data_IF_448215554012
#
_entry.id   IF_448215554012
#
_cell.length_a   1.000
_cell.length_b   1.000
_cell.length_c   1.000
_cell.angle_alpha   90.00
_cell.angle_beta   90.00
_cell.angle_gamma   90.00
#
_symmetry.space_group_name_H-M   'P 1'
#
loop_
_entity.id
_entity.type
_entity.pdbx_description
1 polymer ?
#
# COMPACT_ATOMS: atom_id res chain seq x y z
N UNK A 1 10.27 -4.34 -4.15
CA UNK A 1 8.96 -4.80 -3.78
C UNK A 1 9.09 -4.74 -2.36
N UNK A 2 8.21 -3.96 -1.74
CA UNK A 2 7.68 -4.30 0.26
C UNK A 2 6.44 -4.47 0.36
N UNK A 3 6.20 -5.49 1.41
CA UNK A 3 5.26 -5.55 2.34
C UNK A 3 4.57 -4.84 3.04
N UNK A 4 3.75 -4.04 3.07
CA UNK A 4 2.90 -2.83 3.77
C UNK A 4 1.70 -3.40 4.05
N UNK A 5 1.11 -2.43 4.97
CA UNK A 5 -0.25 -3.04 5.23
C UNK A 5 -0.88 -1.57 4.42
N UNK A 6 -2.16 -1.63 3.62
CA UNK A 6 -2.58 -0.35 2.68
C UNK A 6 -3.80 -0.86 3.34
N UNK A 7 -4.29 0.32 2.94
CA UNK A 7 -5.81 0.52 2.78
C UNK A 7 -6.39 0.24 1.35
N UNK A 8 -7.05 -1.03 1.05
CA UNK A 8 -7.28 -1.03 -0.61
C UNK A 8 -8.70 -1.44 -0.24
N UNK A 9 -9.98 -0.58 -1.19
CA UNK A 9 -11.30 -0.60 -0.93
C UNK A 9 -11.71 -0.89 0.33
N UNK A 10 -11.35 0.06 1.26
CA UNK A 10 -11.51 0.29 2.46
C UNK A 10 -11.29 -0.20 3.75
N UNK A 11 -10.75 -1.28 3.44
CA UNK A 11 -9.98 -2.50 4.10
C UNK A 11 -8.58 -2.46 4.36
N UNK A 12 -8.03 -2.88 5.34
CA UNK A 12 -6.07 -2.69 5.97
C UNK A 12 -6.11 -4.33 5.49
N UNK A 13 -5.33 -4.18 4.67
CA UNK A 13 -4.87 -5.44 4.18
C UNK A 13 -3.15 -5.39 4.17
N UNK A 14 -2.60 -6.53 4.59
CA UNK A 14 -1.16 -6.33 3.98
C UNK A 14 -0.78 -7.15 2.35
N UNK A 15 -0.17 -6.32 1.66
CA UNK A 15 0.18 -6.35 0.11
C UNK A 15 1.63 -6.27 -0.21
N UNK A 16 1.89 -6.87 -1.07
CA UNK A 16 3.22 -6.54 -1.93
C UNK A 16 3.40 -5.36 -2.35
N UNK A 17 4.08 -4.27 -1.94
CA UNK A 17 3.07 -2.75 -3.35
C UNK A 17 5.15 -2.39 -3.53
N UNK A 18 4.88 -1.96 -4.59
CA UNK A 18 6.57 -1.58 -5.50
C UNK A 18 6.68 -0.09 -4.91
N UNK A 19 7.93 -0.03 -4.50
CA UNK A 19 8.25 1.02 -4.38
C UNK A 19 7.60 2.49 -4.85
N UNK A 20 7.84 2.31 -6.07
CA UNK A 20 7.44 3.26 -7.25
C UNK A 20 5.27 3.66 -7.07
N UNK A 21 5.03 2.57 -6.42
CA UNK A 21 3.03 2.77 -5.99
C UNK A 21 3.34 3.52 -4.99
N UNK A 22 4.25 3.40 -4.35
CA UNK A 22 4.25 4.37 -3.10
C UNK A 22 4.77 5.66 -3.32
N UNK A 23 5.91 5.78 -3.96
CA UNK A 23 5.99 7.04 -4.45
C UNK A 23 5.28 7.88 -5.36
N UNK A 24 4.77 7.32 -6.21
CA UNK A 24 3.02 7.83 -7.00
C UNK A 24 1.69 7.98 -6.27
N UNK A 25 1.98 7.71 -4.88
CA UNK A 25 0.79 8.37 -4.00
C UNK A 25 -0.59 7.24 -4.62
N UNK A 26 -0.37 6.17 -5.09
CA UNK A 26 -1.22 5.42 -5.52
C UNK A 26 -2.00 4.19 -4.61
N UNK A 27 -0.93 4.05 -3.36
CA UNK A 27 -1.36 3.59 -2.71
C UNK A 27 -1.38 4.19 -0.94
N UNK A 28 -1.99 4.51 -0.02
CA UNK A 28 -2.50 4.62 0.86
C UNK A 28 -2.01 3.72 1.85
N UNK A 29 -1.10 4.11 2.65
CA UNK A 29 -0.72 3.81 3.84
C UNK A 29 -1.61 3.27 4.65
N UNK A 30 -2.22 2.21 5.61
CA UNK A 30 -2.47 2.19 6.37
C UNK A 30 -2.11 2.26 7.47
N UNK A 31 -1.94 3.34 8.18
CA UNK A 31 -0.78 3.72 9.69
C UNK A 31 -1.73 2.19 10.57
#
# INVERSE_FOLDING_TARGET
IQRVKAVVDGTTKRINVCTKCLKSGKVERAL
#
